data_IF_759632643983
#
_entry.id   IF_759632643983
#
_cell.length_a   1.000
_cell.length_b   1.000
_cell.length_c   1.000
_cell.angle_alpha   90.00
_cell.angle_beta   90.00
_cell.angle_gamma   90.00
#
_symmetry.space_group_name_H-M   'P 1'
#
loop_
_entity.id
_entity.type
_entity.pdbx_description
1 polymer ?
#
# COMPACT_ATOMS: atom_id res chain seq x y z
N UNK A 1 67.41 37.61 36.19
CA UNK A 1 67.03 35.73 36.47
C UNK A 1 65.42 36.58 35.94
N UNK A 2 64.90 35.57 34.53
CA UNK A 2 63.83 36.02 34.39
C UNK A 2 62.88 34.40 34.00
N UNK A 3 62.12 33.99 35.00
CA UNK A 3 61.81 32.99 35.08
C UNK A 3 60.85 32.87 33.68
N UNK A 4 60.72 31.94 32.39
CA UNK A 4 59.70 32.23 31.31
C UNK A 4 58.72 31.21 32.24
N UNK A 5 57.30 31.33 32.32
CA UNK A 5 56.51 30.63 32.61
C UNK A 5 55.89 30.01 30.89
N UNK A 6 55.83 28.31 31.35
CA UNK A 6 55.50 28.05 29.63
C UNK A 6 53.72 27.59 29.99
N UNK A 7 52.87 28.01 29.11
CA UNK A 7 51.68 27.66 28.63
C UNK A 7 51.35 26.42 28.41
N UNK A 8 51.30 25.24 28.57
CA UNK A 8 50.85 24.04 27.87
C UNK A 8 48.87 24.36 27.68
N UNK A 9 48.63 24.97 26.61
CA UNK A 9 47.39 24.46 25.91
C UNK A 9 46.98 23.31 25.81
N UNK A 10 45.97 22.92 26.35
CA UNK A 10 45.28 21.47 26.44
C UNK A 10 43.93 21.71 25.33
N UNK A 11 44.01 21.29 24.21
CA UNK A 11 43.35 21.90 23.20
C UNK A 11 42.13 20.06 23.55
N UNK A 12 40.74 20.69 23.87
CA UNK A 12 40.09 19.78 24.07
C UNK A 12 39.04 19.11 22.50
N UNK A 13 39.13 17.54 22.77
CA UNK A 13 38.78 16.91 21.45
C UNK A 13 37.42 17.09 21.82
N UNK A 14 36.13 17.87 22.10
CA UNK A 14 35.14 17.66 21.90
C UNK A 14 34.08 17.76 20.67
N UNK A 15 33.87 16.60 20.16
CA UNK A 15 32.92 16.47 18.79
C UNK A 15 32.92 14.80 18.22
N UNK A 16 32.42 14.08 18.89
CA UNK A 16 31.76 12.55 18.26
C UNK A 16 30.79 11.84 18.96
N UNK A 17 30.16 12.52 20.23
CA UNK A 17 28.94 11.54 20.70
C UNK A 17 27.28 12.00 20.45
N UNK A 18 27.86 13.02 19.60
CA UNK A 18 26.57 13.13 19.28
C UNK A 18 25.85 12.74 18.49
N UNK A 19 26.46 12.01 17.32
CA UNK A 19 26.09 11.63 15.75
C UNK A 19 25.55 9.73 16.08
N UNK A 20 26.48 9.51 17.36
CA UNK A 20 25.99 7.82 17.61
C UNK A 20 24.46 7.86 18.77
N UNK A 21 24.16 8.69 19.31
CA UNK A 21 22.58 8.88 20.32
C UNK A 21 21.77 8.78 18.99
N UNK A 22 21.84 10.25 17.98
CA UNK A 22 20.57 10.10 17.00
C UNK A 22 20.28 9.08 16.26
N UNK A 23 21.71 8.20 15.96
CA UNK A 23 21.55 6.77 14.84
C UNK A 23 20.75 5.68 15.75
N UNK A 24 21.11 5.53 17.21
CA UNK A 24 20.63 4.62 17.82
C UNK A 24 19.16 5.13 18.07
N UNK A 25 18.51 6.34 18.55
CA UNK A 25 16.81 6.17 18.51
C UNK A 25 15.84 5.75 17.41
N UNK A 26 16.79 6.66 16.18
CA UNK A 26 15.67 6.07 14.98
C UNK A 26 15.91 4.15 14.60
N UNK A 27 16.77 3.56 14.94
CA UNK A 27 17.00 2.47 14.78
C UNK A 27 15.73 1.85 15.58
N UNK A 28 15.54 2.07 16.86
CA UNK A 28 14.75 1.67 17.80
C UNK A 28 13.72 2.10 17.43
N UNK A 29 13.81 3.55 16.76
CA UNK A 29 11.63 3.46 16.56
C UNK A 29 11.55 2.95 15.70
N UNK A 30 12.45 2.68 14.45
CA UNK A 30 11.60 1.64 13.26
C UNK A 30 11.82 0.38 13.65
N UNK A 31 12.67 -0.02 15.14
CA UNK A 31 12.46 -1.50 15.59
C UNK A 31 10.75 -1.38 16.32
N UNK A 32 10.79 -0.31 16.89
CA UNK A 32 9.28 -0.35 17.99
C UNK A 32 8.35 -0.27 17.20
N UNK A 33 8.24 0.53 15.97
CA UNK A 33 6.85 0.28 14.85
C UNK A 33 7.15 -1.19 14.23
N UNK A 34 7.91 -1.71 14.16
CA UNK A 34 7.91 -3.00 13.38
C UNK A 34 7.16 -4.23 14.30
N UNK A 35 7.07 -3.86 15.53
CA UNK A 35 6.93 -4.76 15.87
C UNK A 35 5.28 -4.29 16.06
N UNK A 36 4.77 -3.06 15.84
CA UNK A 36 3.85 -3.14 15.55
C UNK A 36 2.76 -3.84 14.39
N UNK A 37 3.35 -3.28 13.52
CA UNK A 37 3.48 -3.46 11.98
C UNK A 37 3.47 -5.15 11.58
N UNK A 38 4.61 -5.77 12.19
CA UNK A 38 4.14 -7.60 11.83
C UNK A 38 3.71 -8.20 12.84
N UNK A 39 3.21 -7.63 14.29
CA UNK A 39 1.83 -7.81 14.75
C UNK A 39 0.87 -8.77 14.63
N UNK A 40 0.31 -9.82 15.53
CA UNK A 40 -0.81 -10.26 14.99
C UNK A 40 -2.08 -8.92 14.71
N UNK A 41 -2.91 -9.72 13.87
CA UNK A 41 -4.15 -8.58 13.44
C UNK A 41 -5.15 -9.23 13.73
N UNK A 42 -5.41 -9.46 15.11
CA UNK A 42 -6.57 -10.10 15.89
C UNK A 42 -7.38 -9.31 16.00
N UNK A 43 -7.36 -7.96 15.91
CA UNK A 43 -8.14 -6.67 17.01
C UNK A 43 -9.36 -6.42 15.95
N UNK A 44 -10.55 -6.53 16.14
CA UNK A 44 -11.58 -4.87 15.46
C UNK A 44 -11.37 -4.07 16.08
N UNK A 45 -11.06 -3.21 14.65
CA UNK A 45 -11.27 -1.78 14.85
C UNK A 45 -12.26 -1.00 14.22
N UNK A 46 -12.97 -1.80 13.08
CA UNK A 46 -13.58 -1.31 12.29
C UNK A 46 -14.83 -0.91 12.77
N UNK A 47 -16.01 -0.33 11.71
CA UNK A 47 -17.46 -0.04 12.06
C UNK A 47 -18.21 -0.90 13.30
N UNK A 48 -18.65 -0.45 14.10
CA UNK A 48 -19.94 -1.34 15.20
C UNK A 48 -21.17 -0.73 14.96
N UNK A 49 -21.12 -0.58 14.24
CA UNK A 49 -22.74 -0.07 13.82
C UNK A 49 -22.60 0.39 12.12
N UNK A 50 -23.59 -0.04 11.39
CA UNK A 50 -24.56 0.35 10.33
C UNK A 50 -25.79 0.53 9.92
N UNK A 51 -26.23 1.16 9.15
CA UNK A 51 -27.87 1.28 8.53
C UNK A 51 -28.06 -0.23 8.27
N UNK A 52 -29.30 -0.67 8.09
CA UNK A 52 -29.95 -2.26 8.20
C UNK A 52 -29.91 -1.84 6.35
N UNK A 53 -29.24 -2.76 5.66
CA UNK A 53 -29.45 -2.76 4.24
C UNK A 53 -30.74 -2.53 3.36
N UNK A 54 -30.54 -2.07 2.32
CA UNK A 54 -31.49 -2.21 1.46
C UNK A 54 -31.75 -3.17 0.27
N UNK A 55 -32.26 -4.14 0.23
CA UNK A 55 -32.43 -5.59 -0.84
C UNK A 55 -32.09 -4.95 -2.21
N UNK A 56 -32.06 -5.94 -3.13
CA UNK A 56 -32.25 -5.32 -4.19
C UNK A 56 -31.56 -4.33 -5.36
N UNK A 57 -30.80 -3.87 -4.28
CA UNK A 57 -29.85 -2.83 -5.23
C UNK A 57 -29.22 -3.12 -6.53
N UNK A 58 -28.59 -2.29 -6.89
CA UNK A 58 -27.99 -2.64 -8.48
C UNK A 58 -26.57 -1.95 -8.05
N UNK A 59 -25.51 -2.74 -8.09
CA UNK A 59 -23.51 -2.04 -7.53
C UNK A 59 -23.01 -2.26 -9.25
N UNK A 60 -22.52 -1.14 -9.47
CA UNK A 60 -21.19 -1.51 -10.26
C UNK A 60 -20.16 -1.54 -9.44
N UNK A 61 -19.30 -2.13 -9.39
CA UNK A 61 -17.84 -2.61 -9.31
C UNK A 61 -16.58 -2.01 -10.79
N UNK A 62 -16.03 -0.77 -10.67
CA UNK A 62 -15.17 -0.47 -12.00
C UNK A 62 -13.97 -0.66 -11.68
N UNK A 63 -13.65 -1.61 -12.07
CA UNK A 63 -12.13 -2.62 -11.79
C UNK A 63 -11.21 -1.51 -12.66
N UNK A 64 -9.79 -1.00 -11.98
CA UNK A 64 -9.11 -0.46 -12.87
C UNK A 64 -8.29 -1.23 -14.19
N UNK A 65 -8.48 -2.93 -13.64
CA UNK A 65 -7.60 -4.00 -14.64
C UNK A 65 -8.15 -5.32 -14.14
N UNK A 66 -9.07 -5.56 -14.54
CA UNK A 66 -9.13 -7.19 -14.08
C UNK A 66 -8.17 -8.34 -14.52
N UNK A 67 -7.13 -7.72 -15.14
CA UNK A 67 -6.13 -8.93 -15.23
C UNK A 67 -4.76 -8.81 -14.32
N UNK A 68 -5.05 -7.70 -13.33
CA UNK A 68 -4.16 -7.37 -12.13
C UNK A 68 -5.10 -8.21 -11.03
N UNK A 69 -4.25 -9.01 -10.13
CA UNK A 69 -4.81 -10.53 -9.19
C UNK A 69 -5.88 -9.23 -7.95
N UNK A 70 -4.97 -8.10 -7.49
CA UNK A 70 -5.82 -7.53 -6.72
C UNK A 70 -7.08 -6.44 -6.83
N UNK A 71 -7.11 -6.52 -8.16
CA UNK A 71 -8.18 -5.93 -8.63
C UNK A 71 -9.36 -6.98 -8.93
N UNK A 72 -9.06 -8.22 -9.58
CA UNK A 72 -9.77 -9.06 -9.52
C UNK A 72 -10.41 -10.02 -8.19
N UNK A 73 -9.26 -10.04 -7.47
CA UNK A 73 -9.88 -10.32 -5.94
C UNK A 73 -10.60 -9.26 -5.15
N UNK A 74 -10.88 -8.02 -5.56
CA UNK A 74 -11.39 -7.06 -5.01
C UNK A 74 -13.39 -7.53 -5.62
N UNK A 75 -13.24 -7.60 -7.42
CA UNK A 75 -14.75 -7.78 -7.99
C UNK A 75 -15.16 -9.07 -7.54
N UNK A 76 -13.89 -10.26 -6.83
CA UNK A 76 -14.52 -11.36 -6.12
C UNK A 76 -15.26 -11.18 -5.10
N UNK A 77 -14.62 -10.54 -4.17
CA UNK A 77 -14.78 -10.14 -2.79
C UNK A 77 -15.80 -9.14 -2.46
N UNK A 78 -16.02 -8.46 -3.79
CA UNK A 78 -17.34 -7.12 -3.50
C UNK A 78 -18.53 -8.11 -4.33
N UNK A 79 -18.32 -8.64 -4.66
CA UNK A 79 -19.95 -9.71 -5.38
C UNK A 79 -20.29 -10.71 -4.49
N UNK A 80 -19.66 -10.89 -3.22
CA UNK A 80 -19.79 -11.91 -2.27
C UNK A 80 -20.20 -10.95 -1.40
N UNK A 81 -19.68 -10.19 -1.30
CA UNK A 81 -20.36 -9.18 0.45
C UNK A 81 -21.47 -8.32 -0.37
N UNK A 82 -21.87 -8.24 -1.08
CA UNK A 82 -22.89 -7.45 -1.74
C UNK A 82 -24.28 -8.68 -1.82
N UNK A 83 -23.94 -9.85 -2.62
CA UNK A 83 -25.15 -10.77 -2.90
C UNK A 83 -25.35 -10.98 -1.21
N UNK A 84 -24.37 -11.01 -0.02
CA UNK A 84 -25.12 -11.37 1.50
C UNK A 84 -25.95 -10.78 1.88
N UNK A 85 -25.81 -9.45 1.41
CA UNK A 85 -27.11 -8.28 1.47
C UNK A 85 -28.03 -7.95 0.96
N UNK A 86 -28.23 -8.95 -0.33
CA UNK A 86 -29.17 -8.98 -0.98
C UNK A 86 -28.56 -8.14 -2.51
N UNK A 87 -27.61 -7.42 -2.68
CA UNK A 87 -27.35 -6.45 -4.00
C UNK A 87 -27.09 -7.70 -5.11
N UNK A 88 -27.47 -6.81 -6.54
CA UNK A 88 -26.87 -7.59 -7.60
C UNK A 88 -25.33 -6.43 -7.99
N UNK A 89 -24.37 -7.54 -8.61
CA UNK A 89 -23.10 -6.33 -8.11
C UNK A 89 -22.49 -7.05 -9.43
N UNK A 90 -22.36 -5.98 -10.79
CA UNK A 90 -21.80 -5.90 -12.14
C UNK A 90 -20.24 -5.60 -12.13
N UNK A 91 -19.26 -6.07 -12.16
CA UNK A 91 -18.01 -5.96 -12.10
C UNK A 91 -17.46 -5.38 -13.63
N UNK A 92 -17.41 -4.12 -13.59
CA UNK A 92 -17.07 -3.89 -15.09
C UNK A 92 -15.22 -3.35 -15.06
N UNK A 93 -15.34 -4.32 -15.99
CA UNK A 93 -13.25 -4.03 -16.39
C UNK A 93 -12.89 -2.87 -16.99
N UNK A 94 -11.70 -1.73 -16.69
CA UNK A 94 -11.63 -0.42 -17.05
C UNK A 94 -10.17 -0.54 -18.09
N UNK A 95 -9.86 -2.01 -18.15
CA UNK A 95 -8.57 -2.22 -18.87
C UNK A 95 -7.48 -1.08 -18.84
N UNK A 96 -6.78 -0.74 -18.05
CA UNK A 96 -6.06 0.00 -16.90
C UNK A 96 -5.46 0.78 -17.99
N UNK A 97 -6.56 1.63 -18.36
CA UNK A 97 -7.05 2.79 -19.34
C UNK A 97 -7.61 3.86 -18.76
N UNK A 98 -7.26 5.54 -18.74
CA UNK A 98 -8.26 6.04 -18.67
C UNK A 98 -9.71 6.53 -19.71
N UNK A 99 -9.36 6.15 -21.29
CA UNK A 99 -9.73 5.33 -21.65
C UNK A 99 -11.49 4.13 -21.71
N UNK A 100 -10.52 3.32 -20.74
CA UNK A 100 -11.46 2.24 -20.56
C UNK A 100 -12.55 2.63 -19.91
N UNK A 101 -11.26 3.16 -18.10
CA UNK A 101 -12.03 3.98 -17.12
C UNK A 101 -13.62 4.57 -17.47
N UNK A 102 -13.35 5.29 -17.97
CA UNK A 102 -14.44 6.37 -18.65
C UNK A 102 -15.45 5.73 -19.44
N UNK A 103 -15.24 5.00 -20.60
CA UNK A 103 -16.33 3.69 -20.52
C UNK A 103 -16.77 3.01 -19.92
N UNK A 104 -16.18 2.51 -18.92
CA UNK A 104 -17.16 1.47 -17.69
C UNK A 104 -17.80 3.01 -16.94
N UNK A 105 -17.57 3.44 -16.35
CA UNK A 105 -18.24 4.73 -15.86
C UNK A 105 -19.72 4.71 -16.51
N UNK A 106 -19.25 5.54 -17.78
CA UNK A 106 -20.48 5.41 -18.63
C UNK A 106 -21.44 4.28 -18.88
N UNK A 107 -21.16 2.95 -19.12
CA UNK A 107 -21.56 1.53 -18.90
C UNK A 107 -22.35 1.52 -17.36
N UNK A 108 -21.99 1.47 -16.23
CA UNK A 108 -22.44 1.70 -15.42
C UNK A 108 -23.96 2.99 -15.14
N UNK A 109 -23.38 4.01 -15.54
CA UNK A 109 -24.60 5.11 -15.39
C UNK A 109 -25.84 4.69 -16.62
N UNK A 110 -25.10 3.81 -17.38
CA UNK A 110 -26.36 3.54 -18.59
C UNK A 110 -27.48 2.03 -17.99
N UNK A 111 -26.24 1.20 -17.46
CA UNK A 111 -26.91 0.64 -16.55
C UNK A 111 -28.04 0.73 -15.22
N UNK A 112 -28.04 2.29 -14.99
CA UNK A 112 -28.94 2.69 -13.96
C UNK A 112 -28.38 1.95 -12.63
N UNK A 113 -27.15 1.82 -11.96
CA UNK A 113 -26.94 1.32 -10.76
C UNK A 113 -27.15 1.94 -9.77
N UNK A 114 -27.22 1.87 -8.29
CA UNK A 114 -28.13 2.85 -7.28
C UNK A 114 -26.54 2.74 -6.93
N UNK A 115 -25.79 2.21 -7.07
CA UNK A 115 -24.22 3.00 -6.72
C UNK A 115 -22.80 2.26 -7.50
N UNK A 116 -21.40 2.92 -7.17
CA UNK A 116 -20.39 2.59 -7.74
C UNK A 116 -19.49 2.79 -6.69
N UNK A 117 -18.77 1.41 -6.77
CA UNK A 117 -17.26 1.22 -6.26
C UNK A 117 -16.09 1.07 -7.22
N UNK A 118 -14.94 1.69 -6.73
CA UNK A 118 -14.51 1.95 -8.31
C UNK A 118 -12.70 1.94 -7.52
N UNK A 119 -11.52 1.27 -8.15
CA UNK A 119 -10.25 0.82 -8.26
C UNK A 119 -9.54 2.12 -9.13
N UNK A 120 -10.70 2.52 -10.04
CA UNK A 120 -9.96 3.48 -11.53
C UNK A 120 -9.75 4.76 -10.70
N UNK A 121 -8.29 5.35 -10.73
CA UNK A 121 -7.87 6.79 -10.42
C UNK A 121 -8.93 7.95 -10.77
N UNK A 122 -9.72 8.36 -9.71
CA UNK A 122 -10.67 9.06 -9.55
C UNK A 122 -10.34 10.94 -9.90
N UNK A 123 -8.62 11.19 -10.25
CA UNK A 123 -8.72 12.46 -10.99
C UNK A 123 -8.67 12.32 -12.33
N UNK A 124 -8.39 11.31 -13.00
CA UNK A 124 -8.55 10.60 -14.07
C UNK A 124 -10.13 10.77 -14.92
N UNK A 125 -11.27 10.82 -13.96
CA UNK A 125 -12.34 10.44 -14.58
C UNK A 125 -13.36 11.54 -13.35
N UNK A 126 -12.93 12.66 -14.12
CA UNK A 126 -13.50 14.15 -13.03
C UNK A 126 -14.91 13.98 -13.74
N UNK A 127 -15.04 14.70 -14.97
CA UNK A 127 -16.51 14.14 -15.38
C UNK A 127 -17.53 13.06 -15.70
N UNK A 128 -16.76 11.82 -15.73
CA UNK A 128 -17.38 10.68 -15.57
C UNK A 128 -17.96 10.54 -14.00
N UNK A 129 -17.29 10.94 -12.85
CA UNK A 129 -17.74 11.35 -11.77
C UNK A 129 -18.99 12.45 -11.51
N UNK A 130 -18.97 13.50 -12.06
CA UNK A 130 -19.43 14.64 -12.16
C UNK A 130 -21.11 14.17 -12.58
N UNK A 131 -20.93 13.62 -13.89
CA UNK A 131 -21.97 13.06 -14.45
C UNK A 131 -23.21 12.01 -13.70
N UNK A 132 -22.25 10.87 -12.79
CA UNK A 132 -22.76 9.99 -11.92
C UNK A 132 -23.68 10.85 -10.38
N UNK A 133 -22.82 11.43 -10.03
CA UNK A 133 -23.05 12.77 -8.59
C UNK A 133 -24.50 13.39 -8.97
N UNK A 134 -24.53 14.32 -10.42
CA UNK A 134 -25.51 14.86 -11.53
C UNK A 134 -27.18 13.87 -11.26
N UNK A 135 -27.06 12.43 -11.21
CA UNK A 135 -27.96 11.56 -11.08
C UNK A 135 -27.90 10.94 -9.67
N UNK A 136 -27.30 11.13 -8.47
CA UNK A 136 -27.23 11.14 -7.23
C UNK A 136 -26.58 9.15 -6.70
N UNK A 137 -26.24 9.06 -7.75
CA UNK A 137 -25.26 7.56 -7.87
C UNK A 137 -24.32 7.93 -7.54
N UNK A 138 -23.74 7.42 -5.81
CA UNK A 138 -22.52 7.41 -4.89
C UNK A 138 -21.61 6.96 -5.31
N UNK A 139 -20.70 7.42 -5.22
CA UNK A 139 -19.22 6.76 -5.36
C UNK A 139 -18.12 6.16 -4.37
N UNK A 140 -18.14 5.46 -4.20
CA UNK A 140 -16.69 4.68 -2.96
C UNK A 140 -15.47 4.28 -3.86
N UNK A 141 -14.45 4.69 -3.37
CA UNK A 141 -13.01 4.70 -4.07
C UNK A 141 -12.50 3.67 -2.85
N UNK A 142 -11.85 2.44 -4.15
CA UNK A 142 -10.91 1.64 -3.18
C UNK A 142 -9.07 1.87 -3.61
N UNK A 143 -8.51 2.01 -3.24
CA UNK A 143 -7.34 2.88 -3.96
C UNK A 143 -7.37 4.02 -5.09
N UNK A 144 -8.58 4.79 -5.28
CA UNK A 144 -9.40 5.63 -6.33
C UNK A 144 -8.67 7.28 -6.02
N UNK A 145 -8.32 7.44 -4.72
CA UNK A 145 -7.42 9.03 -4.43
C UNK A 145 -6.26 8.59 -3.99
N UNK A 146 -5.30 9.96 -3.32
CA UNK A 146 -3.73 9.84 -2.89
C UNK A 146 -4.10 9.49 -1.17
N UNK A 147 -5.15 9.58 -0.51
CA UNK A 147 -5.62 9.37 0.67
C UNK A 147 -6.12 8.71 1.31
N UNK A 148 -6.86 8.05 2.17
CA UNK A 148 -7.93 7.17 3.14
C UNK A 148 -8.83 8.48 2.98
N UNK A 149 -10.29 8.09 3.32
CA UNK A 149 -11.41 8.73 3.63
C UNK A 149 -12.10 9.36 2.22
N UNK A 150 -13.51 10.41 2.79
CA UNK A 150 -14.08 11.72 2.06
C UNK A 150 -12.86 12.55 1.31
N UNK A 151 -13.44 12.52 0.07
CA UNK A 151 -12.85 13.50 -0.97
C UNK A 151 -13.52 14.03 -1.73
N UNK A 152 -14.34 15.13 -1.51
CA UNK A 152 -15.06 15.59 -2.36
C UNK A 152 -14.79 16.40 -3.76
N UNK A 153 -13.63 17.21 -3.50
CA UNK A 153 -12.96 17.37 -4.81
C UNK A 153 -13.38 16.58 -5.63
N UNK A 154 -12.82 15.47 -5.49
CA UNK A 154 -12.99 14.31 -6.32
C UNK A 154 -14.15 13.42 -6.51
N UNK A 155 -15.12 14.05 -6.23
CA UNK A 155 -16.27 13.61 -5.76
C UNK A 155 -16.92 11.94 -5.28
N UNK A 156 -15.80 11.50 -4.36
CA UNK A 156 -15.75 10.10 -3.44
C UNK A 156 -16.30 10.39 -2.39
N UNK A 157 -17.19 9.18 -2.29
CA UNK A 157 -17.94 9.58 -0.66
C UNK A 157 -17.06 9.38 0.39
N UNK A 158 -16.65 8.20 0.20
CA UNK A 158 -14.54 7.90 0.55
C UNK A 158 -14.30 6.90 -0.07
N UNK A 159 -12.86 7.27 -0.06
CA UNK A 159 -11.99 6.07 -0.49
C UNK A 159 -11.00 5.14 0.80
N UNK A 160 -11.34 3.68 0.26
CA UNK A 160 -10.78 2.88 1.25
C UNK A 160 -9.41 2.53 0.74
N UNK A 161 -8.17 2.73 1.36
CA UNK A 161 -7.30 2.18 1.41
C UNK A 161 -6.93 2.57 3.00
N UNK A 162 -5.49 1.80 2.97
CA UNK A 162 -4.47 2.15 4.07
C UNK A 162 -3.80 3.50 3.63
N UNK A 163 -3.13 4.08 4.85
CA UNK A 163 -2.64 5.50 4.65
C UNK A 163 -1.39 4.93 4.10
N UNK A 164 -0.83 5.61 2.75
CA UNK A 164 -0.05 5.31 1.96
C UNK A 164 1.44 5.69 2.86
N UNK A 165 0.75 6.65 3.60
CA UNK A 165 2.34 7.75 4.35
C UNK A 165 3.10 6.43 5.60
N UNK A 166 1.74 5.49 6.23
CA UNK A 166 2.16 4.72 7.13
C UNK A 166 2.80 3.25 6.00
N UNK A 167 2.44 3.06 4.74
CA UNK A 167 2.60 1.70 4.32
C UNK A 167 4.61 2.07 3.66
N UNK A 168 4.83 3.55 3.37
CA UNK A 168 6.18 3.74 3.00
C UNK A 168 7.13 4.14 4.32
N UNK A 169 6.33 4.49 5.11
CA UNK A 169 7.07 4.64 7.04
C UNK A 169 7.80 2.74 7.07
N UNK A 170 6.59 2.07 7.22
CA UNK A 170 7.27 0.78 7.06
C UNK A 170 7.52 -0.04 6.78
N UNK A 171 7.95 0.18 5.10
CA UNK A 171 8.58 0.13 4.24
C UNK A 171 10.42 0.84 4.54
N UNK A 172 10.66 1.39 4.93
CA UNK A 172 11.95 2.46 5.62
C UNK A 172 12.05 2.25 6.78
N UNK A 173 10.90 2.24 7.85
CA UNK A 173 11.47 1.50 9.09
C UNK A 173 12.23 -0.18 9.17
N UNK A 174 11.85 -0.96 8.28
CA UNK A 174 12.27 -1.75 8.37
C UNK A 174 13.68 -2.01 6.99
N UNK A 175 14.00 -1.30 6.41
CA UNK A 175 15.69 -0.80 5.81
C UNK A 175 16.01 -0.59 6.95
N UNK A 176 15.54 0.23 7.54
CA UNK A 176 16.37 1.10 8.92
C UNK A 176 17.12 0.01 10.07
N UNK A 177 15.86 -0.68 10.09
CA UNK A 177 16.27 -1.38 11.09
C UNK A 177 17.34 -2.67 10.84
N UNK A 178 17.17 -3.62 9.29
CA UNK A 178 17.76 -4.44 9.13
C UNK A 178 19.04 -3.97 8.70
N UNK A 179 19.19 -2.82 8.60
CA UNK A 179 20.92 -2.23 7.89
C UNK A 179 21.67 -0.99 9.08
N UNK A 180 20.76 -1.46 10.52
CA UNK A 180 21.37 -1.13 11.98
C UNK A 180 21.35 0.57 11.46
N UNK A 181 20.38 1.42 10.52
CA UNK A 181 20.71 3.06 9.95
C UNK A 181 21.92 3.32 9.64
N UNK A 182 22.36 2.09 8.41
CA UNK A 182 23.31 2.41 7.25
C UNK A 182 23.11 1.89 6.08
N UNK A 183 21.58 2.18 5.98
CA UNK A 183 21.25 1.28 4.42
C UNK A 183 21.58 2.48 3.53
N UNK A 184 21.98 1.69 2.27
CA UNK A 184 21.58 2.26 0.53
C UNK A 184 20.82 2.30 -0.11
N UNK A 185 20.06 2.97 -0.56
CA UNK A 185 18.40 2.86 -1.10
C UNK A 185 17.91 3.10 -2.05
N UNK A 186 17.49 2.77 -3.09
CA UNK A 186 16.65 3.04 -4.56
C UNK A 186 15.52 3.14 -3.93
N UNK A 187 14.61 4.26 -4.10
CA UNK A 187 13.00 4.21 -4.78
C UNK A 187 12.45 4.57 -5.39
N UNK A 188 11.94 3.28 -6.21
CA UNK A 188 10.86 3.32 -7.22
C UNK A 188 9.28 3.63 -7.01
N UNK A 189 8.92 4.44 -7.81
CA UNK A 189 7.65 5.03 -7.83
C UNK A 189 6.60 5.07 -9.63
N UNK A 190 5.62 4.94 -9.35
CA UNK A 190 4.37 4.97 -10.13
C UNK A 190 3.72 6.37 -10.36
N UNK A 191 4.80 7.49 -10.48
CA UNK A 191 4.00 9.16 -10.40
C UNK A 191 2.78 8.72 -11.35
N UNK A 192 2.23 8.42 -11.59
CA UNK A 192 0.72 9.02 -13.06
C UNK A 192 0.08 8.69 -11.76
N UNK A 193 -0.04 7.38 -10.77
CA UNK A 193 -1.01 6.80 -9.43
C UNK A 193 -0.55 8.30 -8.24
N UNK A 194 -1.38 9.05 -7.84
CA UNK A 194 -0.92 9.37 -6.75
C UNK A 194 -0.81 9.12 -5.31
N UNK A 195 -1.41 7.57 -4.87
CA UNK A 195 -1.22 6.70 -3.86
C UNK A 195 0.04 6.51 -3.95
N UNK A 196 0.85 5.72 -5.36
CA UNK A 196 2.44 5.18 -5.55
C UNK A 196 3.46 6.42 -4.86
N UNK A 197 2.88 7.76 -5.44
CA UNK A 197 3.82 8.82 -5.01
C UNK A 197 3.73 9.26 -3.85
N UNK A 198 2.72 9.04 -3.44
CA UNK A 198 2.57 9.30 -1.55
C UNK A 198 3.25 8.01 -0.70
N UNK A 199 3.03 6.98 -1.37
CA UNK A 199 3.78 5.91 -0.80
C UNK A 199 5.41 6.11 -0.91
N UNK A 200 5.80 5.90 -1.83
CA UNK A 200 7.18 6.57 -2.10
C UNK A 200 8.08 7.83 -1.57
N UNK A 201 7.11 8.68 -1.47
CA UNK A 201 7.38 10.22 -0.84
C UNK A 201 7.29 9.65 0.83
N UNK A 202 6.69 8.94 1.50
CA UNK A 202 7.04 8.95 2.64
C UNK A 202 8.07 8.00 3.03
N UNK A 203 8.42 7.37 1.82
CA UNK A 203 9.60 6.09 2.02
C UNK A 203 11.08 7.07 2.34
N UNK A 204 11.19 8.02 1.67
CA UNK A 204 12.28 9.08 1.21
C UNK A 204 12.07 9.99 2.19
N UNK A 205 11.11 10.47 3.02
CA UNK A 205 10.98 11.23 4.18
C UNK A 205 11.22 10.60 5.37
N UNK A 206 10.79 9.37 5.92
CA UNK A 206 11.43 8.54 6.74
C UNK A 206 12.99 8.59 6.94
N UNK A 207 13.49 8.08 5.73
CA UNK A 207 14.82 7.82 5.58
C UNK A 207 15.76 8.72 5.67
N UNK A 208 15.42 10.37 5.31
CA UNK A 208 16.03 11.68 5.48
C UNK A 208 16.53 11.52 6.90
N UNK A 209 15.18 10.83 7.87
CA UNK A 209 15.06 11.03 9.45
C UNK A 209 16.92 9.88 9.94
N UNK A 210 17.17 9.09 8.86
CA UNK A 210 18.12 8.65 9.23
C UNK A 210 19.62 8.74 8.94
N UNK A 211 20.37 9.46 9.86
CA UNK A 211 21.77 9.96 9.46
C UNK A 211 22.98 9.58 8.60
N UNK A 212 22.56 8.03 8.60
CA UNK A 212 24.09 6.66 8.11
C UNK A 212 22.83 6.39 6.87
N UNK A 213 21.66 6.78 6.34
CA UNK A 213 21.26 5.67 5.25
C UNK A 213 20.84 6.83 4.26
N UNK A 214 21.38 6.58 2.96
CA UNK A 214 21.58 7.50 1.90
C UNK A 214 20.68 6.77 0.81
N UNK A 215 19.82 7.66 0.57
CA UNK A 215 18.88 7.38 -0.55
C UNK A 215 20.03 7.77 -1.79
N UNK A 216 20.39 6.96 -2.64
CA UNK A 216 20.84 6.49 -4.31
C UNK A 216 20.42 7.24 -5.31
N UNK A 217 18.76 6.99 -5.56
CA UNK A 217 18.31 7.20 -6.36
C UNK A 217 16.73 7.02 -6.01
N UNK A 218 15.73 8.31 -6.53
CA UNK A 218 14.04 8.36 -6.47
C UNK A 218 13.81 8.26 -8.32
N UNK A 219 13.40 7.16 -8.68
CA UNK A 219 13.18 6.74 -9.61
C UNK A 219 11.86 6.05 -10.14
N UNK A 220 10.84 7.81 -10.83
CA UNK A 220 9.77 7.25 -11.40
C UNK A 220 9.73 6.50 -12.65
N UNK A 221 9.08 5.21 -12.58
CA UNK A 221 8.61 4.16 -14.00
C UNK A 221 7.18 4.05 -13.93
N UNK A 222 7.17 4.47 -14.82
CA UNK A 222 5.52 4.46 -15.80
C UNK A 222 5.07 2.94 -15.35
N UNK A 223 4.21 2.42 -14.87
CA UNK A 223 3.27 0.67 -14.64
C UNK A 223 3.38 0.57 -16.37
N UNK A 224 2.94 1.27 -16.59
CA UNK A 224 3.35 0.17 -18.54
C UNK A 224 4.54 -0.13 -19.41
N UNK A 225 5.49 0.81 -18.98
CA UNK A 225 6.81 0.43 -19.24
C UNK A 225 7.86 -0.46 -17.78
N UNK A 226 7.23 -0.86 -16.68
CA UNK A 226 7.89 -1.60 -16.08
C UNK A 226 8.58 -3.17 -16.42
N UNK A 227 8.07 -3.61 -16.94
CA UNK A 227 8.26 -5.21 -17.82
C UNK A 227 9.78 -4.83 -18.52
N UNK A 228 9.70 -3.46 -19.16
CA UNK A 228 10.87 -3.59 -20.15
C UNK A 228 12.01 -2.85 -19.23
N UNK A 229 11.83 -1.91 -18.52
CA UNK A 229 13.17 -0.51 -17.81
C UNK A 229 13.18 -1.44 -16.52
N UNK A 230 12.25 -2.15 -15.83
CA UNK A 230 12.94 -2.82 -14.02
C UNK A 230 13.98 -3.76 -14.47
N UNK A 231 13.52 -4.82 -15.21
CA UNK A 231 15.20 -5.71 -15.52
C UNK A 231 16.39 -4.39 -15.82
N UNK A 232 16.48 -3.56 -16.34
CA UNK A 232 17.94 -3.29 -16.71
C UNK A 232 18.01 -2.33 -15.27
N UNK A 233 17.65 -1.39 -14.74
CA UNK A 233 17.35 -0.42 -13.83
C UNK A 233 17.76 -1.02 -12.71
N UNK A 234 17.16 -2.59 -12.37
CA UNK A 234 18.10 -3.40 -10.94
C UNK A 234 19.43 -3.80 -11.32
N UNK A 235 19.50 -4.29 -12.25
CA UNK A 235 21.21 -4.33 -12.92
C UNK A 235 22.12 -3.62 -13.06
N UNK A 236 21.68 -1.95 -13.45
CA UNK A 236 21.96 -0.39 -13.58
C UNK A 236 22.67 -0.52 -12.38
N UNK A 237 21.76 -0.02 -11.29
CA UNK A 237 22.14 0.12 -9.83
C UNK A 237 22.73 -0.90 -9.22
N UNK A 238 22.95 -2.00 -9.12
CA UNK A 238 23.82 -3.03 -8.71
C UNK A 238 25.54 -2.81 -9.22
N UNK A 239 25.17 -2.41 -10.78
CA UNK A 239 26.51 -2.06 -11.38
C UNK A 239 27.44 -0.63 -10.92
N UNK A 240 26.53 0.13 -10.77
CA UNK A 240 26.77 1.68 -10.34
C UNK A 240 26.80 1.67 -9.06
N UNK A 241 26.03 1.20 -8.24
CA UNK A 241 26.20 1.74 -7.04
C UNK A 241 26.96 0.48 -5.90
N UNK A 242 27.14 -0.79 -6.42
CA UNK A 242 27.48 -1.77 -5.91
C UNK A 242 27.01 -2.56 -4.62
N UNK A 243 27.27 -3.40 -3.88
CA UNK A 243 26.27 -4.13 -3.09
C UNK A 243 26.75 -3.63 -1.38
N UNK A 244 25.50 -4.16 -0.43
CA UNK A 244 24.85 -4.24 -0.53
C UNK A 244 23.65 -2.95 -0.60
N UNK A 245 22.46 -3.53 -1.14
CA UNK A 245 21.54 -2.43 -1.47
C UNK A 245 20.14 -2.86 -1.28
N UNK A 246 19.61 -1.77 -1.00
CA UNK A 246 17.99 -1.85 -0.72
C UNK A 246 17.23 -1.13 -2.03
N UNK A 247 16.50 -1.79 -2.39
CA UNK A 247 15.44 -1.35 -3.71
C UNK A 247 13.75 -1.61 -3.20
N UNK A 248 13.24 -0.37 -2.78
CA UNK A 248 11.55 -0.12 -2.79
C UNK A 248 10.69 -0.30 -3.98
N UNK A 249 9.84 -0.47 -3.97
CA UNK A 249 8.59 -0.69 -4.92
C UNK A 249 7.42 -0.75 -4.16
N UNK A 250 6.33 0.52 -4.88
CA UNK A 250 5.70 0.95 -4.15
C UNK A 250 4.15 -0.40 -4.69
N UNK A 251 4.26 -1.41 -5.32
CA UNK A 251 4.12 -2.33 -5.75
C UNK A 251 4.76 -3.51 -6.02
N UNK A 252 4.61 -4.82 -5.61
CA UNK A 252 4.85 -6.32 -5.82
C UNK A 252 5.14 -6.29 -7.32
N UNK A 253 4.21 -6.18 -7.96
CA UNK A 253 4.05 -6.25 -9.67
C UNK A 253 5.59 -5.86 -10.15
N UNK A 254 6.39 -4.70 -9.67
CA UNK A 254 7.28 -4.45 -10.33
C UNK A 254 8.74 -5.17 -10.32
N UNK A 255 8.42 -6.14 -8.93
CA UNK A 255 9.59 -6.87 -8.39
C UNK A 255 9.71 -8.27 -9.07
N UNK A 256 8.37 -8.64 -9.81
CA UNK A 256 8.00 -9.39 -10.84
C UNK A 256 9.18 -9.85 -11.85
N UNK A 257 9.88 -8.08 -12.31
CA UNK A 257 10.32 -7.65 -13.36
C UNK A 257 11.78 -7.79 -12.58
N UNK A 258 12.10 -7.66 -11.45
CA UNK A 258 13.59 -7.54 -11.22
C UNK A 258 13.96 -8.24 -10.33
N UNK A 259 12.80 -9.67 -10.38
CA UNK A 259 13.56 -10.59 -9.22
C UNK A 259 14.45 -11.90 -10.87
N UNK A 260 13.59 -12.04 -11.81
CA UNK A 260 14.65 -12.85 -12.84
C UNK A 260 15.57 -11.83 -13.35
N UNK A 261 16.03 -10.89 -13.25
CA UNK A 261 17.01 -10.03 -13.99
C UNK A 261 18.02 -10.53 -12.77
N UNK A 262 18.08 -10.00 -11.49
CA UNK A 262 19.12 -10.37 -10.66
C UNK A 262 19.81 -11.75 -10.86
N UNK A 263 18.18 -12.97 -10.69
CA UNK A 263 18.75 -14.16 -11.04
C UNK A 263 19.64 -14.12 -12.10
N UNK A 264 19.32 -14.07 -13.04
CA UNK A 264 19.81 -14.56 -14.08
C UNK A 264 21.34 -13.98 -14.59
N UNK A 265 21.34 -12.65 -13.49
CA UNK A 265 23.08 -12.17 -13.60
C UNK A 265 23.70 -12.69 -12.40
N UNK A 266 23.22 -13.85 -11.96
CA UNK A 266 24.08 -14.77 -10.88
C UNK A 266 24.32 -13.69 -9.48
N UNK A 267 23.25 -12.54 -9.09
CA UNK A 267 23.73 -12.00 -8.00
C UNK A 267 22.62 -12.46 -6.90
N UNK A 268 23.82 -12.56 -6.02
CA UNK A 268 23.50 -13.01 -4.76
C UNK A 268 22.56 -12.56 -4.01
N UNK A 269 21.61 -13.31 -3.34
CA UNK A 269 20.09 -12.56 -3.08
C UNK A 269 20.04 -12.40 -2.02
N UNK A 270 21.40 -11.93 -1.12
CA UNK A 270 21.42 -11.63 0.29
C UNK A 270 22.49 -9.67 -0.18
N UNK A 271 22.34 -10.06 -1.32
CA UNK A 271 23.42 -9.15 -2.05
C UNK A 271 22.51 -7.63 -2.06
N UNK A 272 21.07 -7.86 -2.36
CA UNK A 272 20.30 -7.00 -2.88
C UNK A 272 18.79 -7.41 -2.47
N UNK A 273 18.24 -6.43 -1.51
CA UNK A 273 17.12 -6.33 -0.56
C UNK A 273 16.03 -6.07 -1.14
N UNK A 274 14.83 -6.03 -1.78
CA UNK A 274 13.42 -5.89 -2.36
C UNK A 274 12.80 -5.53 -1.45
N UNK A 275 12.29 -4.50 -1.23
CA UNK A 275 10.72 -4.15 -0.26
C UNK A 275 9.87 -3.76 -1.27
N UNK A 276 8.35 -4.59 -0.93
CA UNK A 276 7.55 -4.39 -1.78
C UNK A 276 6.57 -4.01 -0.74
N UNK A 277 5.25 -3.76 -1.45
CA UNK A 277 3.91 -3.03 -1.40
C UNK A 277 2.68 -4.35 -1.68
N UNK A 278 1.56 -4.05 -1.57
CA UNK A 278 0.18 -4.81 -1.58
C UNK A 278 -0.01 -6.03 -1.42
N UNK A 279 1.07 -7.06 -1.40
CA UNK A 279 1.02 -8.09 -0.51
C UNK A 279 0.45 -9.10 -2.12
N UNK A 280 0.95 -9.11 -3.11
CA UNK A 280 0.54 -9.86 -4.27
C UNK A 280 1.10 -11.52 -4.12
N UNK A 281 0.15 -12.36 -4.18
CA UNK A 281 0.72 -13.92 -4.19
C UNK A 281 2.47 -14.29 -4.23
N UNK A 282 2.86 -13.79 -5.31
CA UNK A 282 4.50 -13.83 -6.23
C UNK A 282 5.56 -13.49 -4.90
N UNK A 283 5.12 -12.25 -4.24
CA UNK A 283 5.38 -11.66 -2.61
C UNK A 283 5.96 -12.81 -1.85
N UNK A 284 4.54 -12.80 -1.17
CA UNK A 284 4.76 -14.10 -0.12
C UNK A 284 5.75 -15.37 -0.67
N UNK A 285 5.46 -15.84 -1.82
CA UNK A 285 6.29 -16.98 -2.39
C UNK A 285 7.88 -16.64 -2.65
N UNK A 286 8.44 -15.47 -2.44
CA UNK A 286 9.65 -15.37 -2.57
C UNK A 286 10.05 -14.81 -1.26
N UNK A 287 9.18 -14.12 -0.30
CA UNK A 287 9.59 -14.18 0.48
C UNK A 287 9.80 -15.30 1.64
N UNK A 288 8.72 -16.43 1.42
CA UNK A 288 9.23 -17.63 1.73
C UNK A 288 10.07 -18.66 1.45
N UNK A 289 10.96 -18.15 0.06
CA UNK A 289 12.01 -18.82 0.06
C UNK A 289 13.20 -17.99 -0.20
N UNK A 290 12.75 -16.51 0.35
CA UNK A 290 14.76 -16.16 0.28
C UNK A 290 14.92 -15.64 -0.81
N UNK A 291 14.11 -15.20 -2.07
CA UNK A 291 14.46 -14.58 -3.16
C UNK A 291 14.28 -13.47 -3.49
N UNK A 292 15.55 -12.63 -2.99
CA UNK A 292 15.72 -11.67 -2.85
C UNK A 292 14.87 -10.20 -2.39
N UNK A 293 13.53 -10.86 -2.62
CA UNK A 293 12.36 -9.83 -1.47
C UNK A 293 12.34 -10.44 -0.18
N UNK A 294 12.35 -9.31 0.89
CA UNK A 294 12.54 -9.39 1.90
C UNK A 294 11.74 -9.30 2.95
N UNK A 295 10.48 -8.17 2.34
CA UNK A 295 9.38 -8.03 3.23
C UNK A 295 8.47 -7.50 2.04
N UNK A 296 7.10 -7.55 2.02
CA UNK A 296 6.15 -6.35 1.54
C UNK A 296 5.16 -6.05 2.64
N UNK A 297 4.62 -5.49 2.19
CA UNK A 297 3.19 -4.34 3.06
C UNK A 297 1.91 -4.88 2.32
N UNK A 298 1.60 -5.64 3.07
CA UNK A 298 0.44 -5.78 2.14
C UNK A 298 -0.62 -5.97 2.99
N UNK A 299 -2.01 -5.61 2.21
CA UNK A 299 -3.34 -4.87 2.34
C UNK A 299 -4.37 -5.74 2.40
N UNK A 300 -5.82 -6.29 3.39
CA UNK A 300 -6.38 -7.14 3.00
C UNK A 300 -7.49 -7.08 2.23
N UNK A 301 -7.44 -7.10 0.95
CA UNK A 301 -8.44 -7.07 -0.35
C UNK A 301 -9.39 -7.41 0.27
N UNK A 302 -10.11 -8.93 0.58
CA UNK A 302 -11.46 -9.15 1.24
C UNK A 302 -11.79 -8.48 2.60
N UNK A 303 -11.22 -7.81 3.51
CA UNK A 303 -11.54 -6.65 4.25
C UNK A 303 -12.25 -5.52 4.00
N UNK A 304 -11.33 -5.29 2.76
CA UNK A 304 -11.67 -3.51 1.65
C UNK A 304 -12.74 -3.59 1.37
N UNK A 305 -12.74 -4.70 0.72
CA UNK A 305 -14.05 -5.31 -0.26
C UNK A 305 -15.32 -4.78 0.82
N UNK A 306 -15.40 -5.58 2.00
CA UNK A 306 -16.38 -5.44 2.88
C UNK A 306 -16.79 -4.33 3.14
N UNK A 307 -15.88 -3.55 3.68
CA UNK A 307 -15.56 -2.33 3.98
C UNK A 307 -16.10 -1.81 2.93
N UNK A 308 -15.96 -1.38 1.44
CA UNK A 308 -16.88 -1.23 0.66
C UNK A 308 -17.89 -1.14 0.55
N UNK A 309 -18.38 -1.95 0.45
CA UNK A 309 -19.86 -2.25 0.36
C UNK A 309 -20.48 -1.65 1.98
N UNK A 310 -20.34 -2.15 3.04
CA UNK A 310 -20.35 -1.33 4.03
C UNK A 310 -20.86 0.22 4.00
N UNK A 311 -19.52 1.34 3.38
CA UNK A 311 -19.58 2.27 3.22
C UNK A 311 -20.14 2.73 2.27
N UNK A 312 -20.54 2.08 1.07
CA UNK A 312 -22.09 2.21 -0.31
C UNK A 312 -22.96 2.18 0.83
N UNK A 313 -23.49 1.05 1.47
CA UNK A 313 -24.82 0.96 2.20
C UNK A 313 -25.07 2.25 2.92
N UNK A 314 -23.91 3.01 3.62
CA UNK A 314 -23.60 4.15 4.46
C UNK A 314 -23.87 5.32 3.63
N UNK A 315 -23.75 5.33 2.03
CA UNK A 315 -23.77 6.29 1.28
C UNK A 315 -25.01 6.71 0.70
N UNK A 316 -25.87 5.05 0.75
CA UNK A 316 -27.46 4.99 0.20
C UNK A 316 -28.34 5.45 1.10
N UNK A 317 -27.94 5.60 2.72
CA UNK A 317 -28.67 5.61 3.93
C UNK A 317 -28.47 7.30 3.78
N UNK A 318 -27.88 8.31 3.45
CA UNK A 318 -27.18 9.45 3.62
C UNK A 318 -26.82 9.44 5.13
N UNK A 319 -25.58 8.64 5.48
CA UNK A 319 -25.21 8.50 6.50
C UNK A 319 -23.55 8.68 6.37
N UNK A 320 -22.74 9.01 7.13
CA UNK A 320 -21.58 9.45 7.35
C UNK A 320 -20.87 8.77 6.72
N UNK A 321 -19.40 8.74 6.22
CA UNK A 321 -18.52 7.47 6.62
C UNK A 321 -18.34 6.96 8.01
N UNK A 322 -17.85 5.97 8.00
CA UNK A 322 -17.42 5.12 9.22
C UNK A 322 -16.36 6.00 9.67
N UNK A 323 -15.50 6.39 8.19
CA UNK A 323 -14.08 6.81 9.08
C UNK A 323 -13.17 6.00 9.41
N UNK A 324 -13.24 4.58 9.36
CA UNK A 324 -12.19 3.16 9.25
C UNK A 324 -11.44 3.70 8.27
N UNK A 325 -10.14 3.60 8.61
CA UNK A 325 -8.53 3.25 7.76
C UNK A 325 -8.26 1.94 8.73
N UNK A 326 -7.88 1.18 7.61
CA UNK A 326 -6.55 -0.16 8.23
C UNK A 326 -5.57 0.06 8.27
N UNK A 327 -4.81 -0.65 9.44
CA UNK A 327 -3.58 -0.48 9.38
C UNK A 327 -2.69 -1.55 8.62
N UNK A 328 -1.26 -0.85 8.29
CA UNK A 328 -0.45 -1.61 7.14
C UNK A 328 0.05 -2.99 7.86
N UNK A 329 -0.18 -3.96 7.35
CA UNK A 329 0.55 -5.09 7.90
C UNK A 329 1.98 -5.44 7.27
N UNK A 330 3.04 -5.44 7.89
CA UNK A 330 4.46 -6.13 7.48
C UNK A 330 4.49 -7.17 7.29
N UNK A 331 4.51 -8.49 6.11
CA UNK A 331 4.97 -9.69 5.88
C UNK A 331 6.59 -9.81 6.16
N UNK A 332 7.07 -10.55 6.92
CA UNK A 332 7.95 -10.87 7.14
C UNK A 332 8.73 -12.04 6.37
N UNK A 333 9.72 -12.99 6.44
CA UNK A 333 10.40 -14.23 7.16
C UNK A 333 9.80 -15.22 7.99
N UNK A 334 9.67 -14.17 9.09
CA UNK A 334 9.11 -15.03 10.43
C UNK A 334 7.54 -14.96 10.65
N UNK A 335 6.71 -13.77 9.94
CA UNK A 335 5.23 -14.01 9.70
C UNK A 335 4.41 -14.36 8.65
N UNK A 336 5.31 -14.84 7.31
CA UNK A 336 4.99 -14.92 6.30
C UNK A 336 3.58 -16.23 6.06
N UNK A 337 3.32 -17.13 6.95
CA UNK A 337 2.59 -18.20 6.97
C UNK A 337 1.23 -17.59 8.05
N UNK A 338 1.71 -16.57 8.45
CA UNK A 338 0.29 -15.90 9.51
C UNK A 338 -0.77 -14.85 8.82
N UNK A 339 -1.78 -14.89 9.68
CA UNK A 339 -2.93 -13.61 9.00
C UNK A 339 -3.23 -14.28 7.83
N UNK A 340 -3.63 -15.01 7.03
CA UNK A 340 -3.82 -15.77 5.80
C UNK A 340 -2.51 -16.30 4.69
N UNK A 341 -1.33 -15.81 5.18
CA UNK A 341 -0.31 -16.19 4.63
C UNK A 341 0.24 -17.56 3.96
N UNK A 342 -0.76 -18.74 4.60
CA UNK A 342 -0.56 -19.91 4.33
C UNK A 342 -1.01 -19.93 2.70
N UNK A 343 -1.79 -18.98 2.19
CA UNK A 343 -2.80 -18.62 1.24
C UNK A 343 -2.50 -17.82 0.44
N UNK A 344 -1.28 -17.45 0.50
CA UNK A 344 -0.65 -15.70 -0.23
C UNK A 344 -1.39 -14.78 -0.25
N UNK A 345 -2.16 -14.44 0.52
CA UNK A 345 -2.47 -13.12 0.79
C UNK A 345 -2.97 -13.07 2.46
N UNK A 346 -3.03 -11.64 2.20
CA UNK A 346 -3.15 -11.08 3.91
C UNK A 346 -4.70 -11.36 4.10
N UNK A 347 -4.83 -12.02 5.42
CA UNK A 347 -6.36 -11.99 6.03
C UNK A 347 -5.97 -11.72 6.91
N UNK A 348 -6.30 -10.58 7.82
CA UNK A 348 -6.48 -10.78 9.47
C UNK A 348 -7.56 -11.63 10.56
N UNK A 349 -6.99 -11.54 11.06
CA UNK A 349 -7.79 -12.91 11.75
C UNK A 349 -8.70 -11.88 13.53
N UNK A 350 -9.09 -11.42 12.76
CA UNK A 350 -10.06 -10.50 13.29
C UNK A 350 -11.85 -10.31 12.83
N UNK A 351 -11.93 -11.66 12.60
CA UNK A 351 -13.53 -12.12 12.37
C UNK A 351 -13.82 -10.64 11.79
N UNK A 352 -13.66 -10.19 10.84
CA UNK A 352 -14.09 -9.24 10.12
C UNK A 352 -15.18 -9.13 9.23
N UNK A 353 -15.28 -10.19 8.97
CA UNK A 353 -16.50 -10.68 7.84
C UNK A 353 -17.46 -10.87 9.19
N UNK A 354 -18.01 -11.63 10.09
CA UNK A 354 -18.76 -11.93 11.02
C UNK A 354 -19.23 -10.63 11.94
N UNK A 355 -18.09 -9.49 12.06
CA UNK A 355 -18.38 -7.97 12.41
C UNK A 355 -19.26 -7.31 11.08
N UNK A 356 -19.11 -7.55 10.10
CA UNK A 356 -19.40 -6.71 8.92
C UNK A 356 -21.10 -7.16 8.96
N UNK A 357 -21.45 -8.52 9.18
CA UNK A 357 -22.91 -9.22 9.19
C UNK A 357 -23.39 -9.05 9.98
N UNK A 358 -23.10 -9.45 11.53
CA UNK A 358 -23.27 -8.35 12.17
C UNK A 358 -24.26 -6.90 12.49
N UNK A 359 -23.15 -6.09 12.10
CA UNK A 359 -23.74 -4.91 12.39
C UNK A 359 -24.77 -4.64 10.91
N UNK A 360 -24.75 -5.58 9.93
CA UNK A 360 -26.03 -5.36 8.49
C UNK A 360 -27.08 -5.65 9.15
N UNK A 361 -27.17 -6.85 10.00
CA UNK A 361 -28.29 -7.23 10.86
C UNK A 361 -28.52 -9.06 9.96
N UNK A 362 -27.50 -9.17 9.40
CA UNK A 362 -27.28 -10.80 9.01
C UNK A 362 -27.07 -11.75 9.57
N UNK A 363 -27.71 -12.68 10.16
CA UNK A 363 -26.97 -14.03 10.62
C UNK A 363 -24.94 -14.45 10.15
N UNK A 364 -24.35 -14.36 10.99
CA UNK A 364 -22.90 -14.74 10.37
C UNK A 364 -23.01 -16.19 9.22
#
# INVERSE_FOLDING_TARGET
MRTGLKFVASAILLSTISGVAFADDIVASAQHDLVIYAGPQNGWHGPTSAPKPIAGKKIAFISNDESNDANHAWGVAITEAGRKIGWDVTVIDGKATPVGWNTAFNQAIALKVDGIITSADAKSLKDAIAEAEARNIPIVGIHAAALPGPDKELGLFTNIQEDPRDIGKAQADWIIADSNGHARVVVTSHNEFAIAETKSRAVVERLKACAGCKLLEYVNSPIAEVAQRQPQLVLSWVQRYGTPLYVTAVADYTLDFQVPALRGAMIDHSAVKLIGADGQRSAYERIRSGQYQAVTVSEPTEMQAYQAIDELNRALHNMPPSGFVQAPYLVTPQNVNAEGGDKDAFAPTNDYKKHYLEIWGIEP
#
